data_IF_941850474757
#
_entry.id   IF_941850474757
#
_cell.length_a   1.000
_cell.length_b   1.000
_cell.length_c   1.000
_cell.angle_alpha   90.00
_cell.angle_beta   90.00
_cell.angle_gamma   90.00
#
_symmetry.space_group_name_H-M   'P 1'
#
loop_
_entity.id
_entity.type
_entity.pdbx_description
1 polymer ?
#
# COMPACT_ATOMS: atom_id res chain seq x y z
N UNK A 1 -28.57 50.13 30.46
CA UNK A 1 -28.25 49.42 29.52
C UNK A 1 -26.24 49.85 29.41
N UNK A 2 -26.05 51.01 29.00
CA UNK A 2 -24.47 50.82 29.26
C UNK A 2 -23.86 49.27 30.03
N UNK A 3 -23.90 48.64 30.86
CA UNK A 3 -23.53 47.52 31.48
C UNK A 3 -24.29 46.54 31.05
N UNK A 4 -24.80 46.47 30.65
CA UNK A 4 -25.22 44.81 29.63
C UNK A 4 -25.02 44.88 28.45
N UNK A 5 -24.81 46.16 27.62
CA UNK A 5 -23.77 46.06 25.77
C UNK A 5 -22.21 45.51 26.71
N UNK A 6 -21.76 46.31 27.32
CA UNK A 6 -20.55 45.64 27.84
C UNK A 6 -20.52 44.21 28.37
N UNK A 7 -20.81 43.73 28.93
CA UNK A 7 -21.25 42.04 29.43
C UNK A 7 -21.35 41.13 27.93
N UNK A 8 -22.29 41.68 27.39
CA UNK A 8 -21.94 40.71 26.39
C UNK A 8 -21.04 41.22 25.10
N UNK A 9 -20.69 42.32 25.09
CA UNK A 9 -19.26 42.45 24.54
C UNK A 9 -17.93 41.38 24.99
N UNK A 10 -17.92 41.38 25.96
CA UNK A 10 -17.48 40.73 26.69
C UNK A 10 -17.44 39.39 26.58
N UNK A 11 -18.84 38.76 26.82
CA UNK A 11 -18.78 37.44 26.87
C UNK A 11 -18.70 36.73 25.08
N UNK A 12 -19.07 37.66 24.23
CA UNK A 12 -19.02 37.47 23.13
C UNK A 12 -17.52 37.54 22.77
N UNK A 13 -16.42 38.24 22.99
CA UNK A 13 -14.98 38.64 23.07
C UNK A 13 -14.47 36.56 23.61
N UNK A 14 -14.86 36.78 24.64
CA UNK A 14 -14.56 35.55 25.49
C UNK A 14 -14.77 34.48 24.96
N UNK A 15 -15.82 34.01 24.19
CA UNK A 15 -16.13 32.96 23.50
C UNK A 15 -15.65 32.59 22.50
N UNK A 16 -15.14 33.84 21.80
CA UNK A 16 -13.99 33.85 20.56
C UNK A 16 -12.87 33.50 20.69
N UNK A 17 -12.10 33.91 21.82
CA UNK A 17 -11.06 33.51 22.26
C UNK A 17 -11.35 32.14 22.70
N UNK A 18 -11.77 31.84 23.19
CA UNK A 18 -11.65 30.42 23.76
C UNK A 18 -12.01 29.08 22.06
N UNK A 19 -13.00 29.69 21.22
CA UNK A 19 -12.82 29.08 19.78
C UNK A 19 -11.51 28.71 19.52
N UNK A 20 -10.70 30.18 19.31
CA UNK A 20 -9.28 29.95 18.92
C UNK A 20 -8.50 28.83 19.51
N UNK A 21 -8.40 28.50 20.54
CA UNK A 21 -7.70 27.36 21.56
C UNK A 21 -7.96 26.09 21.11
N UNK A 22 -8.93 25.67 20.72
CA UNK A 22 -9.30 24.38 20.43
C UNK A 22 -8.71 24.14 18.93
N UNK A 23 -8.35 24.69 17.90
CA UNK A 23 -7.65 24.62 16.38
C UNK A 23 -6.63 23.46 16.22
N UNK A 24 -6.53 22.49 16.28
CA UNK A 24 -5.84 21.43 16.27
C UNK A 24 -4.71 22.14 14.99
N UNK A 25 -3.00 22.31 15.59
CA UNK A 25 -2.24 22.32 14.23
C UNK A 25 -2.22 21.28 13.43
N UNK A 26 -2.27 21.79 12.06
CA UNK A 26 -2.48 20.95 10.79
C UNK A 26 -1.04 21.36 10.35
N UNK A 27 -0.18 20.58 9.94
CA UNK A 27 1.05 21.14 9.48
C UNK A 27 0.69 19.85 8.03
N UNK A 28 1.17 19.87 6.90
CA UNK A 28 1.03 19.47 5.53
C UNK A 28 2.42 19.78 4.74
N UNK A 29 2.46 18.31 4.62
CA UNK A 29 4.00 18.08 3.94
C UNK A 29 3.67 17.40 3.08
N UNK A 30 5.07 18.21 1.95
CA UNK A 30 5.28 17.88 0.20
C UNK A 30 6.09 16.16 0.50
N UNK A 31 6.10 15.63 -0.71
CA UNK A 31 6.85 14.45 -1.22
C UNK A 31 8.41 14.60 -0.51
N UNK A 32 8.67 15.60 -0.17
CA UNK A 32 10.37 15.62 0.19
C UNK A 32 10.38 16.56 1.55
N UNK A 33 8.60 15.88 2.30
CA UNK A 33 8.89 16.88 3.63
C UNK A 33 9.08 18.20 3.74
N UNK A 34 9.14 19.15 2.81
CA UNK A 34 8.88 20.48 2.99
C UNK A 34 7.57 20.55 3.43
N UNK A 35 7.24 21.81 3.88
CA UNK A 35 5.75 22.60 4.79
C UNK A 35 5.32 23.15 3.19
N UNK A 36 3.64 22.41 3.56
CA UNK A 36 3.14 22.89 1.91
C UNK A 36 1.62 23.80 2.47
N UNK A 37 1.01 24.69 1.74
CA UNK A 37 -0.56 24.59 1.80
C UNK A 37 -1.36 23.79 2.43
N UNK A 38 -2.52 24.17 2.97
CA UNK A 38 -3.55 22.68 2.70
C UNK A 38 -4.43 22.90 1.18
N UNK A 39 -4.09 24.07 0.13
CA UNK A 39 -4.84 23.80 -1.18
C UNK A 39 -3.03 23.23 -1.81
N UNK A 40 -2.70 23.26 -1.64
CA UNK A 40 -1.00 22.39 -2.54
C UNK A 40 -1.40 21.39 -1.85
N UNK A 41 -1.59 20.99 -0.52
CA UNK A 41 -2.06 19.39 -0.20
C UNK A 41 -2.81 17.97 -0.75
N UNK A 42 -3.92 19.30 -0.88
CA UNK A 42 -5.27 18.79 -1.42
C UNK A 42 -5.04 18.84 -3.03
N UNK A 43 -3.97 19.41 -3.47
CA UNK A 43 -4.19 19.21 -5.13
C UNK A 43 -3.29 18.27 -5.72
N UNK A 44 -2.01 17.81 -4.94
CA UNK A 44 -1.16 17.41 -4.61
C UNK A 44 -2.06 15.57 -4.28
N UNK A 45 -2.69 15.53 -3.00
CA UNK A 45 -3.24 14.32 -3.30
C UNK A 45 -4.64 13.93 -4.15
N UNK A 46 -4.98 14.73 -5.09
CA UNK A 46 -6.21 14.40 -6.22
C UNK A 46 -5.23 13.44 -7.00
N UNK A 47 -3.54 13.71 -7.34
CA UNK A 47 -3.09 12.86 -8.00
C UNK A 47 -2.80 11.06 -8.22
N UNK A 48 -2.93 10.48 -8.78
CA UNK A 48 -2.80 9.38 -8.47
C UNK A 48 -1.47 8.55 -8.42
N UNK A 49 -0.81 9.78 -8.57
CA UNK A 49 1.12 9.44 -8.16
C UNK A 49 0.98 9.62 -6.98
N UNK A 50 0.35 9.83 -5.84
CA UNK A 50 0.55 10.34 -5.19
C UNK A 50 -0.58 9.30 -4.17
N UNK A 51 0.06 9.09 -2.75
CA UNK A 51 -0.93 8.52 -1.66
C UNK A 51 -0.74 9.61 -0.28
N UNK A 52 -1.75 10.55 -0.09
CA UNK A 52 -1.70 11.23 1.41
C UNK A 52 -2.09 10.16 2.65
N UNK A 53 -1.03 10.59 3.51
CA UNK A 53 -1.51 9.70 4.92
C UNK A 53 -1.50 11.12 5.87
N UNK A 54 -2.20 11.30 6.82
CA UNK A 54 -2.42 11.79 7.87
C UNK A 54 -2.06 11.07 9.24
N UNK A 55 -0.92 11.79 9.77
CA UNK A 55 -1.17 10.72 11.29
C UNK A 55 -1.19 11.76 12.71
N UNK A 56 -1.95 11.24 13.40
CA UNK A 56 -2.19 12.17 14.48
C UNK A 56 -1.13 11.85 15.82
N UNK A 57 -0.21 12.88 16.12
CA UNK A 57 0.47 12.67 17.48
C UNK A 57 0.00 14.01 18.12
N UNK A 58 -0.21 13.31 19.33
CA UNK A 58 -0.12 14.62 20.55
C UNK A 58 -1.74 15.48 19.83
N UNK A 59 -1.18 16.50 19.80
CA UNK A 59 -2.88 17.49 19.12
C UNK A 59 -2.45 18.14 17.83
N UNK A 60 -1.66 17.36 17.28
CA UNK A 60 -0.93 17.89 15.89
C UNK A 60 -1.14 16.95 15.17
N UNK A 61 -2.23 17.31 13.75
CA UNK A 61 -2.30 16.40 12.68
C UNK A 61 -1.28 16.43 11.87
N UNK A 62 -0.69 16.11 11.47
CA UNK A 62 0.18 16.07 10.61
C UNK A 62 0.24 14.93 9.02
N UNK A 63 0.36 15.80 8.11
CA UNK A 63 -0.46 15.32 6.88
C UNK A 63 0.70 15.21 5.75
N UNK A 64 1.38 13.99 5.27
CA UNK A 64 2.38 13.99 4.32
C UNK A 64 1.92 13.50 2.48
N UNK A 65 2.64 14.41 1.98
CA UNK A 65 2.29 13.65 0.25
C UNK A 65 3.39 12.31 -0.06
N UNK A 66 3.07 11.20 -0.66
CA UNK A 66 3.85 10.40 -0.49
C UNK A 66 3.80 10.16 -1.70
N UNK A 67 5.14 9.00 -2.41
CA UNK A 67 4.84 9.21 -4.04
C UNK A 67 4.10 7.80 -4.02
N UNK A 68 3.31 7.22 -4.33
CA UNK A 68 2.50 6.14 -4.38
C UNK A 68 3.28 5.08 -5.22
N UNK A 69 3.85 5.64 -6.72
CA UNK A 69 4.48 5.10 -7.49
C UNK A 69 5.79 6.23 -7.86
N UNK A 70 7.11 5.73 -8.09
CA UNK A 70 8.25 6.30 -8.48
C UNK A 70 9.35 5.45 -9.20
N UNK A 71 9.76 6.39 -10.42
CA UNK A 71 10.86 6.04 -10.51
C UNK A 71 11.85 6.22 -9.82
N UNK A 72 13.44 5.53 -9.98
CA UNK A 72 14.71 6.15 -9.55
C UNK A 72 15.79 5.35 -10.27
N UNK A 73 16.94 6.01 -9.54
CA UNK A 73 18.23 4.85 -10.03
C UNK A 73 18.56 4.87 -8.43
N UNK A 74 19.77 3.64 -8.65
CA UNK A 74 20.96 3.65 -7.57
C UNK A 74 21.99 3.11 -8.58
N UNK A 75 23.23 3.41 -8.33
CA UNK A 75 24.18 2.74 -8.57
C UNK A 75 24.43 1.49 -9.06
N UNK A 76 25.28 1.11 -10.35
CA UNK A 76 25.27 -0.52 -10.45
C UNK A 76 26.30 -1.05 -9.83
N UNK A 77 26.90 -0.28 -8.94
CA UNK A 77 28.00 -0.63 -7.70
C UNK A 77 26.80 -1.25 -6.66
N UNK A 78 25.66 -0.27 -6.48
CA UNK A 78 24.15 -0.62 -5.20
C UNK A 78 23.95 -1.49 -5.54
N UNK A 79 23.46 -1.69 -7.10
CA UNK A 79 22.65 -2.52 -7.31
C UNK A 79 23.44 -4.24 -6.90
N UNK A 80 24.98 -4.30 -7.62
CA UNK A 80 25.64 -5.22 -7.49
C UNK A 80 25.89 -6.51 -5.92
N UNK A 81 26.15 -4.83 -5.32
CA UNK A 81 25.64 -5.32 -3.99
C UNK A 81 24.90 -5.66 -3.44
N UNK A 82 23.61 -5.53 -3.30
CA UNK A 82 21.96 -5.16 -3.14
C UNK A 82 22.04 -7.38 -3.95
N UNK A 83 22.40 -7.56 -5.45
CA UNK A 83 21.85 -8.86 -5.78
C UNK A 83 23.01 -9.89 -4.77
N UNK A 84 24.18 -9.66 -4.69
CA UNK A 84 24.95 -10.72 -3.43
C UNK A 84 24.41 -10.64 -2.20
N UNK A 85 24.03 -9.68 -1.99
CA UNK A 85 23.51 -9.79 -0.25
C UNK A 85 22.39 -10.79 -1.06
N UNK A 86 21.27 -10.70 -1.42
CA UNK A 86 20.06 -11.44 -1.93
C UNK A 86 20.27 -12.75 -2.13
N UNK A 87 21.41 -12.95 -3.23
CA UNK A 87 21.76 -14.43 -3.18
C UNK A 87 22.32 -15.17 -2.18
N UNK A 88 22.90 -14.32 -1.23
CA UNK A 88 23.41 -14.88 -0.14
C UNK A 88 22.52 -15.50 1.16
N UNK A 89 21.53 -14.31 0.99
CA UNK A 89 20.57 -14.42 2.65
C UNK A 89 18.95 -14.46 1.86
N UNK A 90 18.51 -14.93 0.68
CA UNK A 90 17.49 -16.13 0.10
C UNK A 90 17.89 -17.27 -0.62
N UNK A 91 19.34 -17.92 -0.76
CA UNK A 91 20.23 -18.63 -0.89
C UNK A 91 19.65 -18.90 -2.62
N UNK A 92 18.96 -17.91 -3.35
CA UNK A 92 18.37 -18.04 -4.51
C UNK A 92 19.74 -17.51 -5.71
N UNK A 93 19.86 -18.30 -6.82
CA UNK A 93 20.51 -17.73 -7.99
C UNK A 93 20.10 -16.40 -8.84
N UNK A 94 20.89 -15.76 -9.03
CA UNK A 94 20.59 -14.02 -9.83
C UNK A 94 21.75 -13.91 -11.40
N UNK A 95 21.49 -13.92 -12.05
CA UNK A 95 22.39 -13.65 -12.97
C UNK A 95 22.58 -11.56 -12.84
N UNK A 96 24.18 -11.43 -13.40
CA UNK A 96 23.95 -10.03 -13.49
C UNK A 96 23.33 -9.10 -14.13
N UNK A 97 22.69 -9.77 -15.36
CA UNK A 97 22.00 -9.25 -16.30
C UNK A 97 20.31 -9.81 -15.96
N UNK A 98 19.96 -9.94 -15.08
CA UNK A 98 18.83 -10.44 -14.65
C UNK A 98 18.09 -8.69 -13.90
N UNK A 99 16.56 -8.98 -14.12
CA UNK A 99 15.94 -7.57 -13.22
C UNK A 99 15.54 -8.61 -12.47
N UNK A 100 15.28 -7.90 -10.91
CA UNK A 100 15.01 -8.31 -9.80
C UNK A 100 13.77 -8.01 -9.15
N UNK A 101 12.71 -8.03 -8.97
CA UNK A 101 11.39 -8.13 -8.71
C UNK A 101 10.89 -8.96 -7.19
N UNK A 102 11.35 -7.60 -6.42
CA UNK A 102 11.07 -7.88 -5.28
C UNK A 102 9.43 -7.64 -4.72
N UNK A 103 9.11 -8.37 -3.97
CA UNK A 103 6.99 -8.48 -3.60
C UNK A 103 7.59 -8.54 -1.79
N UNK A 104 7.36 -7.37 -1.76
CA UNK A 104 7.39 -6.95 0.43
C UNK A 104 5.84 -7.46 0.65
N UNK A 105 5.51 -8.64 1.69
CA UNK A 105 4.64 -8.43 2.59
C UNK A 105 4.73 -7.66 3.56
N UNK A 106 4.04 -7.03 4.36
CA UNK A 106 3.71 -6.52 5.08
C UNK A 106 3.94 -7.71 6.61
N UNK A 107 2.87 -8.46 6.32
CA UNK A 107 2.97 -9.56 7.44
C UNK A 107 2.30 -10.75 6.98
N UNK A 108 3.11 -11.76 7.31
CA UNK A 108 2.77 -13.33 6.97
C UNK A 108 1.60 -13.51 7.87
N UNK A 109 0.64 -13.99 7.23
CA UNK A 109 -1.05 -14.94 8.22
C UNK A 109 -0.22 -15.93 9.67
N UNK A 110 -0.76 -15.50 10.73
CA UNK A 110 -0.60 -16.72 11.60
C UNK A 110 -2.08 -17.15 11.85
N UNK A 111 -2.46 -18.05 12.55
CA UNK A 111 -3.12 -19.05 12.36
C UNK A 111 -4.16 -17.95 13.74
N UNK A 112 -4.06 -17.65 14.63
CA UNK A 112 -4.09 -17.04 16.28
C UNK A 112 -4.61 -15.48 15.64
N UNK A 113 -3.92 -15.15 14.73
CA UNK A 113 -4.21 -13.57 14.25
C UNK A 113 -5.42 -13.88 13.39
N UNK A 114 -5.85 -14.92 12.61
CA UNK A 114 -6.99 -14.69 11.91
C UNK A 114 -8.15 -15.16 12.46
N UNK A 115 -7.75 -16.33 13.39
CA UNK A 115 -9.10 -16.57 14.32
C UNK A 115 -9.26 -15.25 15.11
N UNK A 116 -8.77 -14.12 15.34
CA UNK A 116 -8.77 -13.18 15.88
C UNK A 116 -9.62 -12.17 14.97
N UNK A 117 -9.26 -11.86 13.97
CA UNK A 117 -9.66 -11.24 12.75
C UNK A 117 -11.33 -11.88 12.45
N UNK A 118 -11.44 -13.40 12.39
CA UNK A 118 -12.36 -14.02 11.76
C UNK A 118 -13.37 -13.32 13.29
N UNK A 119 -13.03 -13.19 14.68
CA UNK A 119 -14.35 -13.58 15.21
C UNK A 119 -14.69 -12.23 15.71
N UNK A 120 -13.40 -10.59 15.09
CA UNK A 120 -14.06 -9.73 14.96
C UNK A 120 -15.33 -9.52 14.35
N UNK A 121 -15.08 -10.10 12.86
CA UNK A 121 -15.58 -9.72 11.53
C UNK A 121 -17.07 -10.68 11.85
N UNK A 122 -17.24 -11.96 12.61
CA UNK A 122 -18.18 -12.66 12.93
C UNK A 122 -18.86 -11.46 14.18
N UNK A 123 -18.51 -10.98 15.36
CA UNK A 123 -19.50 -10.13 15.95
C UNK A 123 -19.99 -8.91 15.35
N UNK A 124 -19.03 -8.33 14.51
CA UNK A 124 -19.46 -7.32 13.36
C UNK A 124 -21.11 -7.61 12.19
N UNK A 125 -20.55 -9.02 12.00
CA UNK A 125 -21.94 -9.32 10.89
C UNK A 125 -23.42 -9.86 11.76
N UNK A 126 -22.98 -10.10 12.71
CA UNK A 126 -24.18 -10.16 14.06
C UNK A 126 -24.97 -8.72 14.90
N UNK A 127 -23.76 -7.91 14.78
CA UNK A 127 -24.82 -6.98 14.72
C UNK A 127 -25.30 -5.85 13.80
N UNK A 128 -24.80 -6.43 12.45
CA UNK A 128 -25.36 -5.62 11.03
C UNK A 128 -26.61 -6.85 10.87
N UNK A 129 -26.71 -7.83 11.25
CA UNK A 129 -27.74 -9.10 11.00
C UNK A 129 -29.16 -8.59 12.16
N UNK A 130 -28.62 -8.14 13.45
CA UNK A 130 -29.72 -7.88 14.13
C UNK A 130 -30.45 -6.52 13.44
N UNK A 131 -29.80 -5.75 13.06
CA UNK A 131 -30.01 -4.30 12.61
C UNK A 131 -30.59 -4.13 10.99
N UNK A 132 -30.85 -5.11 10.15
CA UNK A 132 -31.28 -5.68 9.26
C UNK A 132 -32.61 -6.21 9.22
N UNK A 133 -32.30 -7.39 10.33
CA UNK A 133 -33.55 -8.18 10.80
C UNK A 133 -34.54 -7.33 11.53
N UNK A 134 -34.09 -6.48 11.96
CA UNK A 134 -35.00 -5.05 12.73
C UNK A 134 -35.49 -4.18 11.67
N UNK A 135 -34.93 -3.98 10.55
CA UNK A 135 -35.57 -3.13 9.54
C UNK A 135 -36.45 -3.65 8.19
N UNK A 136 -36.60 -5.21 8.69
CA UNK A 136 -36.92 -6.38 7.76
C UNK A 136 -38.05 -6.39 8.38
N UNK A 137 -38.73 -5.99 9.29
CA UNK A 137 -39.69 -6.60 10.43
C UNK A 137 -40.34 -4.85 10.20
N UNK A 138 -39.73 -3.50 9.78
CA UNK A 138 -40.59 -2.12 9.53
C UNK A 138 -40.89 -2.00 7.73
N UNK A 139 -40.23 -3.16 7.29
CA UNK A 139 -40.23 -3.08 5.55
C UNK A 139 -41.03 -4.17 4.76
N UNK A 140 -41.94 -3.86 3.69
CA UNK A 140 -42.50 -4.61 2.60
C UNK A 140 -41.45 -5.30 2.06
N UNK A 141 -40.12 -5.07 1.86
CA UNK A 141 -39.30 -5.18 1.06
C UNK A 141 -38.08 -6.04 1.84
N UNK A 142 -38.06 -7.24 2.53
CA UNK A 142 -37.11 -8.01 2.94
C UNK A 142 -35.43 -7.60 2.08
N UNK A 143 -34.74 -7.03 2.90
CA UNK A 143 -33.29 -6.92 2.41
C UNK A 143 -32.74 -8.53 2.94
N UNK A 144 -32.39 -9.28 1.51
CA UNK A 144 -31.22 -9.97 1.84
C UNK A 144 -29.96 -10.35 2.70
N UNK A 145 -29.76 -10.95 3.19
CA UNK A 145 -28.11 -10.95 3.95
C UNK A 145 -26.89 -11.65 2.72
N UNK A 146 -26.21 -10.79 2.43
CA UNK A 146 -25.24 -10.93 1.29
C UNK A 146 -24.53 -12.31 1.88
N UNK A 147 -24.29 -12.95 2.53
CA UNK A 147 -23.39 -13.71 2.91
C UNK A 147 -23.66 -14.72 4.73
N UNK A 148 -23.63 -15.96 4.16
CA UNK A 148 -23.35 -16.71 5.68
C UNK A 148 -21.80 -17.18 6.04
N UNK A 149 -21.58 -16.45 7.29
CA UNK A 149 -19.77 -16.90 7.53
C UNK A 149 -19.86 -18.19 7.67
N UNK A 150 -18.39 -18.93 7.17
CA UNK A 150 -18.38 -20.32 7.78
C UNK A 150 -17.42 -20.03 8.47
N UNK A 151 -17.32 -21.51 9.43
CA UNK A 151 -16.51 -21.45 10.46
C UNK A 151 -14.97 -21.71 10.29
N UNK A 152 -13.92 -20.99 10.54
CA UNK A 152 -12.84 -20.46 10.46
C UNK A 152 -12.20 -21.58 11.77
N UNK A 153 -11.20 -22.72 10.94
CA UNK A 153 -10.87 -23.15 12.12
C UNK A 153 -9.17 -23.50 11.52
N UNK A 154 -8.23 -24.40 11.95
CA UNK A 154 -7.51 -24.55 11.50
C UNK A 154 -7.01 -25.07 10.33
N UNK A 155 -7.87 -26.24 9.96
CA UNK A 155 -7.74 -26.89 8.43
C UNK A 155 -8.09 -25.87 7.87
N UNK A 156 -9.11 -25.12 7.34
CA UNK A 156 -9.16 -24.24 6.86
C UNK A 156 -8.43 -23.21 6.53
N UNK A 157 -7.68 -23.20 7.57
CA UNK A 157 -6.21 -21.80 7.35
C UNK A 157 -5.06 -22.09 6.85
N UNK A 158 -4.83 -23.49 6.78
CA UNK A 158 -3.82 -24.86 6.64
C UNK A 158 -4.21 -24.83 4.85
N UNK A 159 -5.25 -25.11 4.78
CA UNK A 159 -5.55 -24.69 2.87
C UNK A 159 -5.54 -23.35 2.63
N UNK A 160 -5.93 -22.31 3.31
CA UNK A 160 -5.68 -21.23 2.40
C UNK A 160 -4.06 -21.18 2.43
N UNK A 161 -2.98 -21.09 3.41
CA UNK A 161 -2.02 -20.69 3.05
C UNK A 161 -1.17 -21.86 2.35
N UNK A 162 -1.92 -23.25 2.13
CA UNK A 162 -1.29 -23.87 0.85
C UNK A 162 -1.74 -23.44 -0.33
N UNK A 163 -3.30 -23.24 -0.73
CA UNK A 163 -3.37 -22.41 -1.72
C UNK A 163 -2.92 -21.42 -2.37
N UNK A 164 -2.29 -20.40 -0.95
CA UNK A 164 -1.58 -18.93 -1.55
C UNK A 164 0.08 -19.26 -1.44
N UNK A 165 0.25 -20.54 -1.04
CA UNK A 165 1.69 -21.02 -1.85
C UNK A 165 1.59 -22.20 -3.09
N UNK A 166 0.72 -22.18 -3.56
CA UNK A 166 0.33 -22.83 -4.81
C UNK A 166 0.25 -21.41 -6.14
N UNK A 167 -0.50 -20.57 -5.53
CA UNK A 167 -0.70 -19.87 -6.52
C UNK A 167 0.57 -18.37 -6.82
N UNK A 168 1.58 -18.36 -5.68
CA UNK A 168 2.79 -17.89 -5.51
C UNK A 168 3.89 -18.13 -6.80
N UNK A 169 3.86 -20.02 -5.90
CA UNK A 169 4.49 -20.47 -6.90
C UNK A 169 4.11 -20.72 -8.60
N UNK A 170 3.17 -20.52 -8.76
CA UNK A 170 2.86 -20.35 -10.52
C UNK A 170 3.01 -19.10 -11.07
N UNK A 171 3.03 -18.27 -10.08
CA UNK A 171 3.45 -16.87 -10.13
C UNK A 171 5.03 -16.69 -10.65
N UNK A 172 6.18 -17.04 -9.68
CA UNK A 172 6.93 -17.31 -9.76
C UNK A 172 7.43 -17.90 -11.24
N UNK A 173 6.98 -18.91 -11.58
CA UNK A 173 7.37 -20.10 -12.49
C UNK A 173 6.87 -19.05 -13.99
N UNK A 174 5.50 -18.80 -13.99
CA UNK A 174 5.04 -17.58 -14.97
C UNK A 174 5.57 -16.35 -15.66
N UNK A 175 6.89 -15.65 -14.83
CA UNK A 175 7.16 -14.31 -15.07
C UNK A 175 8.70 -15.15 -15.35
N UNK A 176 9.30 -15.99 -14.52
CA UNK A 176 10.67 -15.85 -14.49
C UNK A 176 10.88 -16.36 -15.53
N UNK A 177 9.75 -17.48 -16.13
CA UNK A 177 10.37 -18.61 -17.82
C UNK A 177 9.85 -17.64 -19.07
N UNK A 178 9.12 -16.34 -18.84
CA UNK A 178 9.16 -15.66 -19.33
C UNK A 178 9.52 -14.08 -19.81
N UNK A 179 10.12 -13.60 -18.72
CA UNK A 179 10.99 -12.30 -18.49
C UNK A 179 12.71 -12.97 -18.04
N UNK A 180 13.40 -12.48 -18.11
CA UNK A 180 14.83 -12.66 -17.68
C UNK A 180 14.45 -11.87 -16.20
N UNK A 181 14.03 -12.40 -15.58
CA UNK A 181 14.11 -11.73 -13.90
C UNK A 181 14.02 -12.70 -13.16
N UNK A 182 14.21 -12.04 -11.83
CA UNK A 182 14.12 -13.24 -10.59
C UNK A 182 13.39 -12.60 -9.21
N UNK A 183 11.93 -13.40 -8.84
CA UNK A 183 11.51 -13.15 -8.44
C UNK A 183 11.99 -13.31 -6.77
N UNK A 184 12.06 -12.13 -5.74
CA UNK A 184 12.28 -12.12 -4.30
C UNK A 184 11.31 -11.63 -3.71
N UNK A 185 11.23 -12.47 -2.23
CA UNK A 185 9.94 -11.97 -1.35
C UNK A 185 10.45 -11.98 -0.03
N UNK A 186 10.49 -10.75 0.34
CA UNK A 186 10.10 -10.62 2.05
C UNK A 186 8.83 -9.75 2.98
N UNK A 187 9.22 -10.08 4.22
CA UNK A 187 8.27 -9.39 5.06
C UNK A 187 9.08 -9.23 6.40
N UNK A 188 8.10 -8.52 6.98
CA UNK A 188 9.05 -7.82 8.64
C UNK A 188 8.31 -8.44 9.46
N UNK A 189 7.87 -9.51 9.21
CA UNK A 189 7.26 -10.35 10.59
C UNK A 189 7.97 -11.10 11.13
N UNK A 190 8.24 -12.53 12.37
CA UNK A 190 9.05 -13.17 12.70
C UNK A 190 9.27 -14.26 11.77
N UNK A 191 10.56 -14.53 11.70
CA UNK A 191 11.00 -15.91 10.51
C UNK A 191 10.47 -16.92 10.94
N UNK A 192 10.22 -17.13 12.26
CA UNK A 192 9.64 -18.76 12.54
C UNK A 192 8.11 -18.55 11.89
N UNK A 193 7.25 -17.57 11.23
CA UNK A 193 6.07 -18.29 10.58
C UNK A 193 6.20 -18.67 9.06
N UNK A 194 7.69 -18.51 8.61
CA UNK A 194 8.19 -19.07 6.90
C UNK A 194 7.97 -20.37 6.96
N UNK A 195 8.17 -20.95 7.94
CA UNK A 195 7.96 -22.55 8.13
C UNK A 195 6.66 -23.19 7.11
N UNK A 196 5.71 -21.87 7.35
CA UNK A 196 4.54 -22.36 7.01
C UNK A 196 4.26 -22.64 5.48
N UNK A 197 5.06 -21.37 4.84
CA UNK A 197 5.22 -20.92 3.44
C UNK A 197 5.97 -21.74 2.81
N UNK A 198 5.87 -22.75 2.09
CA UNK A 198 6.90 -24.03 1.62
C UNK A 198 7.29 -23.50 0.27
N UNK A 199 8.08 -24.39 -0.70
CA UNK A 199 8.66 -24.03 -1.79
C UNK A 199 9.16 -22.61 -2.60
N UNK A 200 8.91 -22.20 -1.96
CA UNK A 200 9.95 -20.65 -2.59
C UNK A 200 10.35 -20.02 -1.32
N UNK A 201 11.89 -19.21 -1.58
CA UNK A 201 12.58 -18.95 -0.48
C UNK A 201 12.81 -17.69 0.28
N UNK A 202 12.54 -17.11 0.95
CA UNK A 202 12.00 -15.65 1.35
C UNK A 202 13.49 -15.01 1.89
N UNK A 203 13.87 -13.58 1.51
CA UNK A 203 14.96 -12.91 1.96
C UNK A 203 14.47 -12.25 2.83
N UNK A 204 15.87 -12.39 4.03
CA UNK A 204 15.51 -11.59 5.26
C UNK A 204 16.09 -10.18 5.35
N UNK A 205 15.36 -9.78 4.84
CA UNK A 205 15.84 -7.75 4.89
C UNK A 205 16.36 -7.98 6.11
N UNK A 206 17.80 -7.19 6.01
CA UNK A 206 18.61 -6.59 7.63
C UNK A 206 17.94 -5.01 8.08
N UNK A 207 17.02 -4.32 7.00
CA UNK A 207 16.59 -3.33 7.02
C UNK A 207 17.04 -2.23 5.50
N UNK A 208 17.98 -2.90 4.94
CA UNK A 208 18.66 -2.35 3.38
C UNK A 208 17.32 -2.12 2.73
N UNK A 209 16.46 -3.25 2.37
CA UNK A 209 15.53 -2.68 1.21
C UNK A 209 14.47 -1.61 2.33
N UNK A 210 14.45 -1.92 3.60
CA UNK A 210 13.54 -1.14 4.01
C UNK A 210 14.20 0.02 3.87
N UNK A 211 15.13 0.81 3.92
CA UNK A 211 15.95 2.26 4.45
C UNK A 211 15.88 2.45 3.04
N UNK A 212 16.17 2.28 2.12
CA UNK A 212 16.33 2.61 0.46
C UNK A 212 15.13 2.80 -0.31
N UNK A 213 14.26 1.70 -0.44
CA UNK A 213 13.01 1.42 -0.90
C UNK A 213 11.95 1.61 -0.31
N UNK A 214 11.25 1.11 1.10
CA UNK A 214 10.11 1.04 1.99
C UNK A 214 9.92 1.55 2.88
N UNK A 215 10.83 2.57 3.06
CA UNK A 215 10.84 3.91 4.39
C UNK A 215 9.39 3.87 5.06
N UNK A 216 8.36 4.13 4.03
CA UNK A 216 6.97 4.14 4.45
C UNK A 216 6.20 2.69 4.63
N UNK A 217 6.42 2.11 5.42
CA UNK A 217 6.01 0.34 5.59
C UNK A 217 5.24 0.08 4.76
N UNK A 218 3.58 0.59 4.79
CA UNK A 218 2.67 0.29 4.26
C UNK A 218 1.85 1.00 2.80
N UNK A 219 3.55 1.81 2.59
CA UNK A 219 3.37 2.82 1.00
C UNK A 219 3.16 1.21 0.11
N UNK A 220 4.90 1.22 -0.57
CA UNK A 220 5.08 0.24 -1.45
C UNK A 220 5.12 -1.24 -0.89
N UNK A 221 4.83 -1.88 -2.44
CA UNK A 221 4.71 -3.42 -1.97
C UNK A 221 5.42 -4.00 -3.55
N UNK A 222 6.18 -3.26 -4.09
CA UNK A 222 6.72 -3.79 -5.63
C UNK A 222 7.93 -3.20 -5.89
N UNK A 223 8.82 -3.70 -5.85
CA UNK A 223 9.97 -3.14 -6.45
C UNK A 223 10.58 -4.23 -7.72
N UNK A 224 10.96 -3.02 -8.92
CA UNK A 224 11.04 -3.91 -10.20
C UNK A 224 12.47 -2.80 -9.88
N UNK A 225 14.08 -3.68 -10.06
CA UNK A 225 15.24 -3.13 -9.81
C UNK A 225 15.90 -4.02 -11.48
N UNK A 226 16.22 -3.08 -12.41
CA UNK A 226 17.11 -3.66 -13.50
C UNK A 226 19.00 -3.53 -13.08
N UNK A 227 19.22 -4.03 -14.04
CA UNK A 227 20.89 -4.32 -13.72
C UNK A 227 21.15 -3.20 -13.85
N UNK A 228 20.97 -2.08 -14.59
CA UNK A 228 21.70 -0.85 -14.81
C UNK A 228 21.37 0.10 -13.67
N UNK A 229 20.63 -0.40 -12.84
CA UNK A 229 20.23 0.59 -11.66
C UNK A 229 18.94 1.07 -11.56
N UNK A 230 18.20 1.20 -12.25
CA UNK A 230 17.00 2.21 -12.91
C UNK A 230 15.51 1.15 -12.01
N UNK A 231 15.19 1.97 -11.11
CA UNK A 231 14.19 0.82 -10.54
C UNK A 231 12.68 1.68 -10.90
N UNK A 232 11.92 0.57 -10.39
CA UNK A 232 10.11 1.39 -10.36
C UNK A 232 9.54 0.94 -9.01
N UNK A 233 9.29 1.78 -8.16
CA UNK A 233 8.30 1.33 -6.71
C UNK A 233 7.11 1.71 -6.96
N UNK A 234 6.09 0.51 -6.85
CA UNK A 234 4.73 0.25 -7.08
C UNK A 234 3.94 0.54 -5.20
N UNK A 235 2.97 1.38 -4.99
CA UNK A 235 2.55 1.23 -3.65
C UNK A 235 0.87 1.48 -3.36
N UNK A 236 0.20 0.65 -4.74
CA UNK A 236 -0.77 0.66 -4.81
C UNK A 236 -1.80 -0.45 -5.75
N UNK A 237 -2.30 -0.57 -6.00
CA UNK A 237 -3.31 -1.61 -6.95
C UNK A 237 -2.71 -1.07 -8.35
N UNK A 238 -1.91 -1.80 -9.16
CA UNK A 238 -1.33 -1.49 -10.48
C UNK A 238 -1.12 -3.14 -11.07
N UNK A 239 -2.00 -2.80 -12.38
CA UNK A 239 -2.45 -3.65 -13.29
C UNK A 239 -1.77 -4.89 -13.81
N UNK A 240 -1.71 -5.96 -13.68
CA UNK A 240 -0.58 -7.03 -14.30
C UNK A 240 -0.03 -6.78 -15.79
N UNK A 241 -0.89 -5.98 -16.81
CA UNK A 241 -0.42 -5.54 -17.82
C UNK A 241 0.22 -4.24 -17.71
N UNK A 242 -0.03 -3.86 -17.17
CA UNK A 242 1.56 -2.55 -16.26
C UNK A 242 2.62 -3.10 -16.16
N UNK A 243 2.66 -3.88 -15.47
CA UNK A 243 3.90 -4.80 -14.72
C UNK A 243 4.26 -5.52 -15.70
N UNK A 244 3.80 -6.02 -16.79
CA UNK A 244 4.00 -7.04 -17.98
C UNK A 244 4.78 -5.89 -19.16
N UNK A 245 4.29 -4.47 -18.74
CA UNK A 245 4.14 -3.33 -19.80
C UNK A 245 6.16 -2.75 -19.54
N UNK A 246 6.30 -2.50 -17.92
CA UNK A 246 7.72 -2.23 -17.44
C UNK A 246 8.76 -3.32 -17.75
N UNK A 247 8.03 -4.95 -17.51
CA UNK A 247 9.37 -6.18 -17.62
C UNK A 247 9.80 -6.14 -19.17
N UNK A 248 8.79 -5.86 -20.14
CA UNK A 248 9.28 -5.73 -21.47
C UNK A 248 9.64 -5.08 -21.79
N UNK A 249 10.20 -4.11 -21.60
CA UNK A 249 10.46 -2.61 -22.25
C UNK A 249 12.20 -2.30 -21.20
N UNK A 250 12.97 -2.53 -21.99
CA UNK A 250 14.39 -2.39 -21.42
C UNK A 250 14.52 -0.72 -21.28
N UNK A 251 13.82 0.16 -22.16
CA UNK A 251 14.08 1.24 -22.06
C UNK A 251 12.06 1.98 -21.37
N UNK A 252 12.69 2.48 -20.48
CA UNK A 252 11.33 3.21 -19.71
C UNK A 252 11.18 4.80 -19.75
N UNK A 253 12.16 5.48 -20.85
CA UNK A 253 11.94 6.79 -21.27
C UNK A 253 10.45 7.53 -21.58
N UNK A 254 9.77 6.18 -22.18
CA UNK A 254 8.10 6.73 -22.32
C UNK A 254 7.61 6.82 -21.16
N UNK A 255 7.82 5.10 -20.64
CA UNK A 255 6.91 5.69 -19.24
C UNK A 255 7.07 6.59 -18.06
N UNK A 256 8.79 7.06 -18.08
CA UNK A 256 8.84 8.53 -17.33
C UNK A 256 8.23 9.60 -17.92
N UNK A 257 8.30 9.83 -19.11
CA UNK A 257 7.65 10.96 -20.42
C UNK A 257 5.98 10.59 -19.43
N UNK A 258 5.37 9.36 -18.91
CA UNK A 258 3.92 9.77 -18.93
C UNK A 258 4.19 9.86 -17.54
N UNK A 259 4.71 9.64 -16.87
CA UNK A 259 5.05 10.32 -15.10
C UNK A 259 4.73 11.61 -14.89
N UNK A 260 5.99 12.21 -15.43
CA UNK A 260 6.14 13.59 -15.45
C UNK A 260 5.18 14.22 -16.36
N UNK A 261 4.14 14.23 -17.61
CA UNK A 261 2.71 14.75 -17.90
C UNK A 261 1.58 14.29 -16.23
N UNK A 262 1.50 13.28 -16.10
CA UNK A 262 1.03 12.89 -15.13
C UNK A 262 1.01 13.89 -13.21
N UNK A 263 2.75 14.03 -13.31
CA UNK A 263 2.91 14.65 -12.28
C UNK A 263 2.40 16.20 -12.31
N UNK A 264 2.67 16.64 -13.61
CA UNK A 264 2.07 18.10 -13.80
C UNK A 264 0.81 18.33 -13.93
N UNK A 265 -0.05 17.42 -14.15
CA UNK A 265 -1.42 17.52 -13.97
C UNK A 265 -1.90 18.04 -15.66
N UNK A 266 -0.76 17.65 -16.56
CA UNK A 266 -1.00 17.58 -17.97
C UNK A 266 -2.02 16.76 -18.52
N UNK A 267 -2.46 15.71 -17.82
CA UNK A 267 -3.59 14.79 -17.93
C UNK A 267 -3.81 14.70 -16.35
N UNK A 268 -5.48 15.19 -16.28
CA UNK A 268 -5.73 15.10 -15.02
C UNK A 268 -6.02 13.67 -14.39
N UNK A 269 -6.65 12.75 -15.21
CA UNK A 269 -6.80 11.64 -15.23
C UNK A 269 -5.79 10.66 -15.46
N UNK A 270 -4.61 11.02 -15.30
CA UNK A 270 -3.12 10.81 -15.72
C UNK A 270 -2.92 10.01 -16.95
N UNK A 271 -1.58 9.47 -17.18
CA UNK A 271 -1.13 9.06 -18.63
C UNK A 271 -0.24 7.62 -19.15
N UNK A 272 -0.89 6.84 -19.76
CA UNK A 272 -0.13 5.73 -19.70
C UNK A 272 -0.32 4.68 -18.33
N UNK A 273 0.71 4.18 -17.87
CA UNK A 273 0.47 3.26 -17.07
C UNK A 273 -0.34 3.52 -15.94
N UNK A 274 0.34 4.88 -15.84
CA UNK A 274 -1.08 6.02 -14.59
C UNK A 274 -1.95 5.81 -14.59
N UNK A 275 -2.87 5.44 -15.70
CA UNK A 275 -4.13 6.12 -16.11
C UNK A 275 -4.82 5.70 -14.76
N UNK A 276 -5.61 6.42 -14.32
CA UNK A 276 -6.98 6.14 -12.98
C UNK A 276 -8.28 5.21 -14.13
N UNK A 277 -8.35 3.95 -13.63
CA UNK A 277 -9.18 3.23 -13.95
C UNK A 277 -10.44 2.64 -12.63
N UNK A 278 -11.29 3.17 -13.37
CA UNK A 278 -12.77 2.40 -12.34
C UNK A 278 -13.21 0.92 -12.27
N UNK A 279 -12.74 0.13 -13.55
CA UNK A 279 -12.53 -0.92 -13.31
C UNK A 279 -11.55 -1.70 -12.42
N UNK A 280 -12.39 -2.44 -11.02
CA UNK A 280 -11.46 -2.73 -9.92
C UNK A 280 -12.31 -3.91 -9.92
N UNK A 281 -11.99 -5.55 -10.57
CA UNK A 281 -11.92 -7.14 -10.45
C UNK A 281 -10.86 -7.16 -10.00
N UNK A 282 -11.37 -8.28 -8.70
CA UNK A 282 -10.13 -8.75 -8.21
C UNK A 282 -10.60 -10.68 -8.83
N UNK A 283 -9.45 -10.32 -9.87
CA UNK A 283 -8.55 -11.36 -9.95
C UNK A 283 -7.62 -12.19 -9.39
N UNK A 284 -7.19 -13.01 -9.12
CA UNK A 284 -5.87 -13.33 -8.36
C UNK A 284 -4.17 -12.59 -9.36
N UNK A 285 -4.17 -11.83 -9.12
CA UNK A 285 -2.51 -11.15 -9.50
C UNK A 285 -1.55 -11.50 -8.90
N UNK A 286 -0.56 -12.05 -9.75
CA UNK A 286 0.74 -12.26 -9.19
C UNK A 286 1.86 -10.93 -8.98
N UNK A 287 0.79 -10.08 -9.08
CA UNK A 287 1.45 -8.34 -8.56
C UNK A 287 0.11 -7.34 -8.22
#
# INVERSE_FOLDING_TARGET
MKNFFFKVIFTTVFFLISAYTMSQNNVYLDENGEKISFIDFKKKCGNQLFKCLTYTKDSIALSQVLYKYKFGKISSQEYEQLRKLVIKDAGINIQSDQVIVFKKYDSLFSYEREIELHNKHKKQYQKMKVEVDSLNRLSSKKKEYPYELDDFNKDVFDEIVSQWTIDVNECIDKYEEKFNLKMVFFHMDQPSLEAKYENFSWFKDRGVLQDIFFKYGKLHHTLILKPDGEYFLAGGYFKTYYYKSLLRNEDWSKHKRDYQKTLSREYPDGKGIFRFDYNYHQFKYCF
#
